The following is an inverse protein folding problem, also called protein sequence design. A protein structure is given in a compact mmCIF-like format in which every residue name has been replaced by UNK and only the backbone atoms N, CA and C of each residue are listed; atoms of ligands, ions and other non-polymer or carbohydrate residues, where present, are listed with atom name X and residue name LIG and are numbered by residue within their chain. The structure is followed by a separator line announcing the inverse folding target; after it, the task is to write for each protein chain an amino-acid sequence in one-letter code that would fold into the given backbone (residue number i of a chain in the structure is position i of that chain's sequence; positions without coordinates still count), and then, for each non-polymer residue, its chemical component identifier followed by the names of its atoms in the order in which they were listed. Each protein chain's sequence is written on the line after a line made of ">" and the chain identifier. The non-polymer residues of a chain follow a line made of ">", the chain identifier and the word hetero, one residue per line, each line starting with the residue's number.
data_IF_875343695765
#
_entry.id   IF_875343695765
#
_cell.length_a   1.000
_cell.length_b   1.000
_cell.length_c   1.000
_cell.angle_alpha   90.00
_cell.angle_beta   90.00
_cell.angle_gamma   90.00
#
_symmetry.space_group_name_H-M   'P 1'
#
loop_
_entity.id
_entity.type
_entity.pdbx_description
1 polymer ?
#
# COMPACT_ATOMS: atom_id res chain seq x y z
N UNK A 1 -20.81 -14.35 18.85
CA UNK A 1 -19.78 -14.94 18.24
C UNK A 1 -19.13 -14.84 17.14
N UNK A 2 -18.71 -14.29 16.14
CA UNK A 2 -18.32 -14.58 14.93
C UNK A 2 -17.61 -12.94 14.34
N UNK A 3 -16.92 -12.67 14.80
CA UNK A 3 -16.03 -11.69 14.31
C UNK A 3 -14.31 -11.51 14.79
N UNK A 4 -14.37 -13.17 14.12
CA UNK A 4 -12.39 -12.71 14.74
C UNK A 4 -11.86 -13.17 13.25
N UNK A 5 -11.83 -13.05 12.11
CA UNK A 5 -11.33 -13.34 11.10
C UNK A 5 -11.21 -11.92 9.86
N UNK A 6 -10.24 -10.83 10.46
CA UNK A 6 -9.49 -9.75 9.29
C UNK A 6 -8.54 -9.41 9.85
N UNK A 7 -8.69 -9.25 10.95
CA UNK A 7 -7.52 -8.08 11.82
C UNK A 7 -6.05 -8.71 11.81
N UNK A 8 -5.61 -9.61 11.01
CA UNK A 8 -4.16 -10.19 11.55
C UNK A 8 -3.16 -9.76 10.53
N UNK A 9 -3.25 -8.81 9.61
CA UNK A 9 -2.59 -8.38 8.47
C UNK A 9 -1.91 -6.78 8.53
N UNK A 10 -1.99 -6.80 10.38
CA UNK A 10 -1.77 -5.38 10.54
C UNK A 10 -0.34 -5.63 11.25
N UNK A 11 0.22 -6.78 11.38
CA UNK A 11 1.82 -6.96 12.08
C UNK A 11 2.80 -7.16 11.40
N UNK A 12 2.61 -6.44 10.28
CA UNK A 12 3.66 -6.78 9.38
C UNK A 12 4.43 -5.13 9.33
N UNK A 13 4.43 -4.18 9.91
CA UNK A 13 4.36 -2.96 9.72
C UNK A 13 5.36 -2.56 10.95
N UNK A 14 5.80 -3.14 11.87
CA UNK A 14 6.15 -2.81 12.96
C UNK A 14 7.63 -3.45 13.05
N UNK A 15 9.03 -3.52 12.13
CA UNK A 15 10.08 -4.07 12.31
C UNK A 15 10.69 -3.02 11.87
N UNK A 16 11.85 -2.74 12.55
CA UNK A 16 12.81 -2.01 12.24
C UNK A 16 13.35 -2.71 11.53
N UNK A 17 14.11 -1.71 10.28
CA UNK A 17 15.10 -2.43 9.24
C UNK A 17 16.34 -2.41 9.85
N UNK A 18 17.05 -3.24 10.99
CA UNK A 18 17.38 -3.39 11.56
C UNK A 18 18.36 -4.65 12.38
N UNK A 19 18.90 -5.09 11.11
CA UNK A 19 20.10 -6.39 11.02
C UNK A 19 19.47 -7.67 10.69
N UNK A 20 19.30 -8.04 9.47
CA UNK A 20 18.98 -9.20 8.83
C UNK A 20 20.00 -9.27 7.02
N UNK A 21 20.37 -9.68 6.73
CA UNK A 21 21.32 -9.94 5.43
C UNK A 21 20.46 -9.85 4.19
N UNK A 22 19.70 -9.63 4.17
CA UNK A 22 18.70 -9.97 2.87
C UNK A 22 17.58 -8.96 2.96
N UNK A 23 18.00 -7.27 2.51
CA UNK A 23 17.35 -6.06 2.39
C UNK A 23 16.45 -6.12 1.04
N UNK A 24 16.80 -6.41 -0.04
CA UNK A 24 16.54 -6.81 -1.39
C UNK A 24 15.40 -8.10 -1.01
N UNK A 25 15.40 -9.22 -0.40
CA UNK A 25 13.85 -9.86 0.16
C UNK A 25 13.00 -9.11 0.99
N UNK A 26 13.23 -8.49 1.99
CA UNK A 26 12.36 -7.87 2.74
C UNK A 26 11.90 -7.02 1.97
N UNK A 27 12.65 -6.01 1.29
CA UNK A 27 11.68 -5.19 0.18
C UNK A 27 10.67 -5.73 -0.99
N UNK A 28 10.96 -6.89 -0.98
CA UNK A 28 10.17 -7.87 -2.70
C UNK A 28 9.04 -7.70 -1.50
N UNK A 29 8.54 -8.37 -0.45
CA UNK A 29 8.08 -9.17 0.26
C UNK A 29 6.83 -7.76 0.47
N UNK A 30 7.78 -6.38 1.66
CA UNK A 30 7.04 -5.53 1.76
C UNK A 30 6.34 -5.35 0.21
N UNK A 31 6.69 -4.73 -0.63
CA UNK A 31 6.28 -4.41 -1.76
C UNK A 31 5.00 -5.27 -2.17
N UNK A 32 5.21 -6.43 -2.06
CA UNK A 32 4.35 -7.56 -2.50
C UNK A 32 3.10 -7.27 -1.63
N UNK A 33 3.19 -7.26 -0.13
CA UNK A 33 2.13 -6.85 0.57
C UNK A 33 1.60 -5.70 0.60
N UNK A 34 2.43 -4.87 -0.14
CA UNK A 34 1.47 -3.49 -0.32
C UNK A 34 0.74 -3.66 -1.62
N UNK A 35 1.06 -4.69 -2.52
CA UNK A 35 0.32 -4.23 -3.90
C UNK A 35 -0.84 -5.59 -3.71
N UNK A 36 -0.80 -6.45 -2.46
CA UNK A 36 -2.27 -7.45 -1.87
C UNK A 36 -3.16 -6.19 -1.55
N UNK A 37 -2.28 -5.27 -0.42
CA UNK A 37 -3.46 -4.27 0.05
C UNK A 37 -4.01 -3.26 -0.58
N UNK A 38 -3.35 -2.92 -1.84
CA UNK A 38 -3.89 -1.93 -3.01
C UNK A 38 -4.84 -3.03 -3.39
N UNK A 39 -4.65 -4.01 -3.84
CA UNK A 39 -5.59 -4.79 -4.27
C UNK A 39 -7.13 -5.04 -3.53
N UNK A 40 -6.69 -5.32 -2.37
CA UNK A 40 -7.98 -5.43 -1.48
C UNK A 40 -8.84 -4.02 -1.25
N UNK A 41 -8.02 -3.05 -1.61
CA UNK A 41 -9.11 -2.08 -1.77
C UNK A 41 -9.76 -1.53 -2.87
N UNK A 42 -9.47 -1.84 -4.01
CA UNK A 42 -9.82 -1.45 -5.26
C UNK A 42 -11.09 -2.90 -5.65
N UNK A 43 -10.72 -3.95 -4.97
CA UNK A 43 -12.11 -4.71 -4.73
C UNK A 43 -13.00 -4.24 -3.87
N UNK A 44 -12.42 -4.00 -2.48
CA UNK A 44 -13.15 -3.41 -1.84
C UNK A 44 -14.26 -2.10 -2.31
N UNK A 45 -13.57 -1.33 -3.07
CA UNK A 45 -15.10 0.28 -3.85
C UNK A 45 -15.54 -0.54 -4.56
N UNK A 46 -15.19 -1.96 -5.29
CA UNK A 46 -16.09 -1.87 -5.91
C UNK A 46 -17.49 -2.53 -5.53
N UNK A 47 -17.09 -3.54 -4.67
CA UNK A 47 -18.14 -3.91 -4.07
C UNK A 47 -19.15 -3.33 -3.40
N UNK A 48 -18.23 -2.15 -2.60
CA UNK A 48 -18.93 -0.66 -1.78
C UNK A 48 -19.86 -0.20 -2.64
N UNK A 49 -19.51 0.11 -3.78
CA UNK A 49 -20.33 1.00 -4.82
C UNK A 49 -21.28 -0.17 -5.55
N UNK A 50 -21.04 -1.34 -5.54
CA UNK A 50 -22.31 -2.29 -6.01
C UNK A 50 -23.38 -2.49 -4.85
N UNK A 51 -23.03 -1.94 -3.70
CA UNK A 51 -23.86 -2.48 -2.46
C UNK A 51 -24.74 -1.12 -2.62
N UNK A 52 -24.68 0.17 -2.73
CA UNK A 52 -24.87 1.36 -3.03
C UNK A 52 -24.19 1.82 -1.41
N UNK A 53 -22.70 1.56 -0.73
CA UNK A 53 -22.21 1.87 0.12
C UNK A 53 -21.34 3.10 -0.03
N UNK A 54 -20.54 3.48 -1.04
CA UNK A 54 -20.08 4.60 -1.28
C UNK A 54 -21.00 5.10 -3.27
N UNK A 55 -20.26 6.29 -3.50
CA UNK A 55 -20.86 7.24 -4.31
C UNK A 55 -19.91 6.91 -5.70
N UNK A 56 -20.33 7.18 -6.96
CA UNK A 56 -19.71 7.46 -7.66
C UNK A 56 -18.61 8.25 -7.81
N UNK A 57 -18.88 9.36 -6.99
CA UNK A 57 -17.84 10.28 -7.13
C UNK A 57 -16.77 9.51 -5.66
N UNK A 58 -16.85 9.34 -5.11
CA UNK A 58 -16.22 8.34 -3.74
C UNK A 58 -15.36 7.71 -4.67
N UNK A 59 -15.80 6.49 -5.79
CA UNK A 59 -14.86 5.57 -6.60
C UNK A 59 -13.69 6.23 -7.46
N UNK A 60 -14.05 7.69 -8.41
CA UNK A 60 -13.74 8.30 -8.99
C UNK A 60 -12.09 8.39 -8.18
N UNK A 61 -12.65 9.36 -6.84
CA UNK A 61 -11.44 9.90 -6.01
C UNK A 61 -10.52 8.64 -5.63
N UNK A 62 -11.00 7.65 -4.58
CA UNK A 62 -10.26 6.25 -4.48
C UNK A 62 -9.59 5.90 -5.62
N UNK A 63 -9.95 5.73 -7.11
CA UNK A 63 -8.83 5.56 -8.49
C UNK A 63 -7.97 6.45 -8.68
N UNK A 64 -8.38 8.00 -8.44
CA UNK A 64 -7.19 8.45 -8.50
C UNK A 64 -6.23 8.50 -7.82
N UNK A 65 -6.31 8.42 -6.52
CA UNK A 65 -5.35 7.96 -5.09
C UNK A 65 -4.68 6.81 -5.41
N UNK A 66 -5.40 5.88 -5.97
CA UNK A 66 -4.75 4.12 -6.13
C UNK A 66 -4.06 4.34 -7.32
N UNK A 67 -3.73 5.30 -8.53
CA UNK A 67 -2.91 5.40 -9.73
C UNK A 67 -1.37 6.53 -9.16
N UNK A 68 -1.88 7.38 -7.56
CA UNK A 68 -0.53 7.63 -7.35
C UNK A 68 0.21 6.50 -6.91
N UNK A 69 -0.54 5.70 -5.59
CA UNK A 69 -0.11 4.92 -5.03
C UNK A 69 0.66 3.68 -6.03
N UNK A 70 -0.35 3.67 -7.17
CA UNK A 70 0.81 2.36 -8.02
C UNK A 70 1.73 2.83 -9.16
N UNK A 71 1.89 4.18 -8.98
CA UNK A 71 2.88 4.97 -10.01
C UNK A 71 3.96 4.72 -8.82
N UNK A 72 3.75 5.19 -7.48
CA UNK A 72 4.66 5.08 -6.43
C UNK A 72 5.54 3.65 -6.57
N UNK A 73 4.61 2.89 -6.50
CA UNK A 73 4.76 1.26 -6.24
C UNK A 73 5.83 0.80 -7.28
N UNK A 74 5.38 1.07 -8.38
CA UNK A 74 6.28 1.05 -9.64
C UNK A 74 7.61 1.08 -9.06
N UNK A 75 7.82 2.81 -9.23
CA UNK A 75 9.27 3.24 -8.65
C UNK A 75 9.86 2.66 -7.42
N UNK A 76 8.94 2.15 -6.13
CA UNK A 76 10.19 1.45 -6.04
C UNK A 76 10.51 -0.31 -6.09
N UNK A 77 9.12 -0.85 -6.71
CA UNK A 77 10.02 -1.75 -7.61
C UNK A 77 11.18 -1.94 -8.86
N UNK A 78 10.96 -0.75 -9.55
CA UNK A 78 12.76 -0.41 -10.47
C UNK A 78 13.29 0.17 -9.62
N UNK A 79 13.42 0.61 -8.67
CA UNK A 79 14.38 1.01 -7.71
C UNK A 79 15.29 -0.27 -6.74
N UNK A 80 14.21 -1.40 -6.45
CA UNK A 80 14.97 -2.51 -5.90
C UNK A 80 15.47 -3.39 -6.96
N UNK A 81 15.01 -3.23 -8.42
CA UNK A 81 15.90 -4.02 -9.61
C UNK A 81 17.38 -3.44 -9.57
N UNK A 82 17.29 -1.78 -9.33
CA UNK A 82 18.26 -1.43 -9.66
C UNK A 82 19.24 -1.58 -8.50
N UNK A 83 18.81 -1.36 -7.15
CA UNK A 83 19.37 -1.85 -6.18
C UNK A 83 20.37 -3.70 -6.25
N UNK A 84 19.15 -4.64 -6.55
CA UNK A 84 20.40 -5.87 -7.01
C UNK A 84 21.23 -5.97 -7.79
N UNK A 85 20.94 -4.84 -8.90
CA UNK A 85 22.11 -4.67 -9.75
C UNK A 85 23.26 -4.30 -9.52
N UNK A 86 23.38 -3.36 -8.45
CA UNK A 86 24.19 -2.65 -7.84
C UNK A 86 24.59 -4.25 -7.01
N UNK A 87 24.64 -5.09 -6.01
CA UNK A 87 24.78 -5.70 -5.31
C UNK A 87 25.44 -6.62 -5.72
N UNK A 88 25.31 -7.50 -7.24
CA UNK A 88 25.82 -8.04 -8.16
C UNK A 88 26.94 -7.83 -8.74
N UNK A 89 26.93 -5.98 -8.67
CA UNK A 89 28.37 -5.57 -9.44
C UNK A 89 29.68 -5.23 -8.19
N UNK A 90 29.55 -5.49 -7.01
CA UNK A 90 30.64 -5.23 -5.91
C UNK A 90 31.02 -4.05 -5.38
N UNK A 91 30.33 -2.75 -6.55
CA UNK A 91 30.69 -1.52 -5.82
C UNK A 91 29.86 -0.92 -5.26
N UNK A 92 30.42 -0.95 -3.93
CA UNK A 92 29.64 -0.62 -2.72
C UNK A 92 29.52 0.78 -2.66
N UNK A 93 30.25 1.43 -3.20
CA UNK A 93 29.53 3.75 -3.13
C UNK A 93 28.13 3.39 -4.13
N UNK A 94 28.32 2.50 -5.53
CA UNK A 94 27.24 2.63 -6.30
C UNK A 94 25.78 1.56 -5.38
N UNK A 95 26.28 0.49 -4.96
CA UNK A 95 25.24 -0.31 -3.86
C UNK A 95 24.70 0.48 -2.88
N UNK A 96 25.05 2.02 -1.92
CA UNK A 96 24.81 2.59 -0.86
C UNK A 96 24.09 3.52 -1.61
N UNK A 97 24.64 4.21 -2.18
CA UNK A 97 23.50 4.91 -3.57
C UNK A 97 22.53 4.68 -3.36
N UNK A 98 22.13 3.10 -4.26
CA UNK A 98 21.03 2.53 -4.72
C UNK A 98 20.26 2.22 -3.44
N UNK A 99 20.72 1.51 -2.54
CA UNK A 99 20.14 1.65 -0.81
C UNK A 99 19.28 2.86 -0.41
N UNK A 100 19.73 3.82 -0.82
CA UNK A 100 19.30 5.15 -0.14
C UNK A 100 18.07 5.64 -1.52
N UNK A 101 18.38 5.73 -2.53
CA UNK A 101 16.60 5.59 -3.63
C UNK A 101 15.84 4.90 -3.26
N UNK A 102 16.30 3.42 -2.89
CA UNK A 102 15.36 2.49 -2.72
C UNK A 102 14.74 2.57 -1.69
N UNK A 103 15.36 2.87 -0.05
CA UNK A 103 14.74 3.59 0.87
C UNK A 103 13.55 4.19 0.57
N UNK A 104 14.00 5.32 -0.08
CA UNK A 104 13.10 6.58 -0.75
C UNK A 104 12.19 6.33 -1.45
N UNK A 105 12.29 5.50 -2.54
CA UNK A 105 10.99 4.79 -3.38
C UNK A 105 9.94 4.08 -2.54
N UNK A 106 10.16 3.12 -1.41
CA UNK A 106 9.60 2.44 -0.29
C UNK A 106 9.00 3.71 0.61
N UNK A 107 9.58 4.16 0.95
CA UNK A 107 8.99 5.36 2.15
C UNK A 107 7.37 5.91 1.12
N UNK A 108 7.77 6.39 -0.02
CA UNK A 108 7.23 7.17 -0.61
C UNK A 108 6.03 6.27 -1.06
N UNK A 109 6.11 5.08 -1.57
CA UNK A 109 5.38 3.93 -1.37
C UNK A 109 4.36 3.76 -0.54
N UNK A 110 4.82 3.68 0.66
CA UNK A 110 4.21 3.36 1.48
C UNK A 110 3.21 4.73 2.14
N UNK A 111 3.78 5.91 1.89
CA UNK A 111 2.72 6.76 2.35
C UNK A 111 1.69 7.04 1.04
N UNK A 112 1.84 6.90 -0.04
CA UNK A 112 0.85 7.03 -0.64
C UNK A 112 -0.29 5.55 -0.65
N UNK A 113 0.06 4.31 0.01
CA UNK A 113 -0.91 3.61 0.25
C UNK A 113 -1.12 3.60 1.44
N UNK A 114 -0.72 4.26 2.37
CA UNK A 114 -1.52 4.73 3.62
C UNK A 114 -2.42 5.76 3.81
N UNK A 115 -2.14 7.02 2.51
CA UNK A 115 -3.51 8.13 1.89
C UNK A 115 -4.31 6.85 1.00
N UNK A 116 -4.39 6.05 0.92
CA UNK A 116 -5.14 5.11 -0.13
C UNK A 116 -5.73 4.97 0.96
N UNK A 117 -5.86 3.85 1.70
CA UNK A 117 -6.11 3.07 3.05
C UNK A 117 -7.23 4.27 3.68
N UNK A 118 -6.22 5.51 4.38
CA UNK A 118 -7.21 6.13 5.40
C UNK A 118 -8.29 6.98 4.73
N UNK A 119 -7.96 7.29 3.39
CA UNK A 119 -9.31 7.81 2.20
C UNK A 119 -10.10 6.96 2.12
N UNK A 120 -9.82 5.23 1.93
CA UNK A 120 -10.91 4.08 1.62
C UNK A 120 -11.78 3.94 2.88
N UNK A 121 -11.14 4.05 4.07
CA UNK A 121 -11.99 4.36 5.37
C UNK A 121 -12.87 5.01 5.84
N UNK A 122 -12.22 6.48 5.54
CA UNK A 122 -13.14 7.75 6.01
C UNK A 122 -14.47 7.38 5.00
N UNK A 123 -14.01 7.53 3.73
CA UNK A 123 -15.20 7.56 2.94
C UNK A 123 -16.27 6.24 2.80
N UNK A 124 -15.90 5.34 3.43
CA UNK A 124 -17.03 4.07 3.58
C UNK A 124 -17.54 4.21 5.01
N UNK A 125 -16.67 4.95 6.21
CA UNK A 125 -17.76 5.33 7.26
C UNK A 125 -18.61 6.60 7.21
N UNK A 126 -18.35 7.31 6.67
CA UNK A 126 -19.09 8.25 6.37
C UNK A 126 -20.44 8.01 5.48
N UNK A 127 -20.49 6.97 4.67
CA UNK A 127 -21.70 6.88 3.83
C UNK A 127 -22.60 5.94 4.71
N UNK A 128 -21.94 4.97 5.76
CA UNK A 128 -22.35 3.95 6.50
C UNK A 128 -23.65 4.76 7.43
N UNK A 129 -22.82 5.86 7.78
CA UNK A 129 -23.53 6.55 8.95
C UNK A 129 -24.71 7.35 8.23
N UNK A 130 -24.53 8.05 7.43
CA UNK A 130 -25.43 8.82 6.53
C UNK A 130 -26.68 7.47 5.68
N UNK A 131 -26.27 6.44 5.85
CA UNK A 131 -27.67 5.62 5.05
C UNK A 131 -28.14 5.21 6.47
N UNK A 132 -27.79 4.92 7.54
CA UNK A 132 -28.41 4.24 8.65
C UNK A 132 -29.40 5.46 9.28
N UNK A 133 -28.88 6.72 9.15
CA UNK A 133 -29.78 8.11 9.37
C UNK A 133 -30.92 8.34 8.17
N UNK A 134 -30.84 7.69 7.16
CA UNK A 134 -31.65 8.10 6.14
C UNK A 134 -32.88 6.83 6.37
N UNK A 135 -32.74 5.64 7.03
CA UNK A 135 -33.74 4.92 6.90
C UNK A 135 -34.37 4.36 8.28
N UNK A 136 -33.99 5.90 9.15
CA UNK A 136 -34.76 6.06 10.40
C UNK A 136 -36.19 7.10 9.93
#
# INVERSE_FOLDING_TARGET
>A
MKRLVAFALVIVFCLPLAGCDDLAKNTATVLKACDIAYNGIMDGSAVAFKQGFITKDTVARVAHIAAIYHSSWKAACTALEEYKIAEESGDSVNKEVKRISLNAAVSLARTRLDELKTYWHEAKGAYTELKEKSDE
#
